data_IF_659153911738
#
_entry.id   IF_659153911738
#
_cell.length_a   1.000
_cell.length_b   1.000
_cell.length_c   1.000
_cell.angle_alpha   90.00
_cell.angle_beta   90.00
_cell.angle_gamma   90.00
#
_symmetry.space_group_name_H-M   'P 1'
#
loop_
_entity.id
_entity.type
_entity.pdbx_description
1 polymer ?
#
# COMPACT_ATOMS: atom_id res chain seq x y z
N UNK A 1 8.31 12.85 16.00
CA UNK A 1 7.48 11.67 15.97
C UNK A 1 5.66 12.28 16.02
N UNK A 2 5.44 11.93 14.63
CA UNK A 2 3.80 12.29 14.40
C UNK A 2 2.93 11.50 15.12
N UNK A 3 2.40 12.15 16.51
CA UNK A 3 1.65 11.51 17.38
C UNK A 3 0.16 10.75 16.59
N UNK A 4 0.33 9.50 16.10
CA UNK A 4 -0.61 8.95 16.00
C UNK A 4 -2.04 9.24 16.39
N UNK A 5 -2.75 9.78 17.12
CA UNK A 5 -3.21 9.71 18.07
C UNK A 5 -4.41 10.36 17.91
N UNK A 6 -5.62 10.83 16.77
CA UNK A 6 -6.42 11.43 16.37
C UNK A 6 -6.87 11.17 15.19
N UNK A 7 -7.43 10.00 14.68
CA UNK A 7 -8.01 9.76 13.22
C UNK A 7 -9.13 8.80 13.48
N UNK A 8 -9.99 9.21 12.62
CA UNK A 8 -11.24 7.97 12.50
C UNK A 8 -11.06 7.35 11.08
N UNK A 9 -11.71 6.11 11.11
CA UNK A 9 -11.14 5.49 9.75
C UNK A 9 -12.02 5.96 8.81
N UNK A 10 -13.18 6.61 8.95
CA UNK A 10 -13.46 7.21 7.47
C UNK A 10 -12.64 8.05 7.40
N UNK A 11 -11.67 8.78 7.67
CA UNK A 11 -10.80 9.71 7.71
C UNK A 11 -9.85 9.38 5.98
N UNK A 12 -9.87 7.99 6.62
CA UNK A 12 -8.41 7.23 5.79
C UNK A 12 -8.72 6.60 4.67
N UNK A 13 -10.63 6.10 5.01
CA UNK A 13 -11.12 4.72 3.70
C UNK A 13 -12.32 5.92 3.06
N UNK A 14 -12.07 5.18 1.75
CA UNK A 14 -13.01 5.90 1.16
C UNK A 14 -14.11 4.69 0.41
N UNK A 15 -15.24 4.24 0.77
CA UNK A 15 -15.72 2.89 -0.60
C UNK A 15 -15.83 3.38 -1.89
N UNK A 16 -15.14 2.18 -2.67
CA UNK A 16 -14.80 2.38 -4.07
C UNK A 16 -16.20 1.12 -4.56
N UNK A 17 -16.84 1.18 -5.00
CA UNK A 17 -17.97 0.46 -5.49
C UNK A 17 -18.46 -0.71 -4.09
N UNK A 18 -18.36 -0.16 -2.95
CA UNK A 18 -18.86 -0.92 -2.04
C UNK A 18 -17.74 -1.32 -1.47
N UNK A 19 -16.24 -1.28 -1.98
CA UNK A 19 -15.10 -2.11 -1.09
C UNK A 19 -14.82 -0.72 -0.67
N UNK A 20 -13.78 -0.69 0.69
CA UNK A 20 -13.38 0.03 1.40
C UNK A 20 -11.58 -0.16 0.80
N UNK A 21 -11.36 1.24 0.33
CA UNK A 21 -10.45 1.50 -0.08
C UNK A 21 -9.98 2.57 0.50
N UNK A 22 -7.86 2.50 0.40
CA UNK A 22 -7.47 3.94 1.05
C UNK A 22 -6.38 4.02 0.17
N UNK A 23 -5.05 5.60 -0.09
CA UNK A 23 -4.80 5.56 -0.90
C UNK A 23 -3.27 5.88 -0.46
N UNK A 24 -1.81 5.51 -1.23
CA UNK A 24 -0.73 5.89 -0.51
C UNK A 24 -0.41 6.96 -0.42
N UNK A 25 -1.09 8.30 -0.73
CA UNK A 25 -1.10 9.63 -0.34
C UNK A 25 -0.92 9.79 1.71
N UNK A 26 -2.71 8.91 1.67
CA UNK A 26 -3.63 9.13 3.01
C UNK A 26 -2.10 8.27 4.45
N UNK A 27 -1.91 7.32 3.51
CA UNK A 27 -0.61 6.26 4.43
C UNK A 27 0.34 6.92 4.54
N UNK A 28 0.78 7.67 3.99
CA UNK A 28 2.24 8.80 3.86
C UNK A 28 2.16 9.80 4.62
N UNK A 29 0.90 10.45 4.90
CA UNK A 29 0.30 11.55 5.70
C UNK A 29 0.30 11.20 6.85
N UNK A 30 -0.35 9.85 7.16
CA UNK A 30 -0.67 9.50 8.23
C UNK A 30 0.08 8.41 8.91
N UNK A 31 1.40 8.37 8.69
CA UNK A 31 2.73 7.85 8.95
C UNK A 31 3.81 8.72 9.40
N UNK A 32 3.68 10.12 8.97
CA UNK A 32 4.69 10.89 8.82
C UNK A 32 5.86 10.18 7.59
N UNK A 33 5.30 9.91 6.86
CA UNK A 33 6.54 9.33 5.81
C UNK A 33 6.40 9.67 4.52
N UNK A 34 7.64 9.68 3.50
CA UNK A 34 7.69 10.48 2.01
C UNK A 34 7.01 9.35 1.29
N UNK A 35 6.03 9.83 0.40
CA UNK A 35 5.15 9.23 -0.26
C UNK A 35 5.63 7.81 -1.41
N UNK A 36 7.26 8.12 -2.03
CA UNK A 36 7.78 7.37 -2.69
C UNK A 36 8.14 6.35 -1.62
N UNK A 37 8.47 6.56 -0.50
CA UNK A 37 9.23 4.88 0.49
C UNK A 37 7.57 4.45 0.82
N UNK A 38 6.85 5.43 0.61
CA UNK A 38 5.35 4.67 1.05
C UNK A 38 5.08 3.52 -0.67
N UNK A 39 4.95 4.04 -1.71
CA UNK A 39 5.07 3.34 -3.41
C UNK A 39 6.04 2.57 -3.11
N UNK A 40 7.40 2.76 -2.66
CA UNK A 40 8.92 1.51 -2.74
C UNK A 40 8.22 0.38 -2.27
N UNK A 41 7.64 0.52 -0.82
CA UNK A 41 7.37 -0.88 -0.06
C UNK A 41 5.95 -1.21 -0.42
N UNK A 42 5.16 -0.72 -1.19
CA UNK A 42 3.99 -1.31 -2.09
C UNK A 42 4.39 -2.33 -3.38
N UNK A 43 5.44 -1.43 -3.65
CA UNK A 43 5.77 -2.63 -5.06
C UNK A 43 6.73 -3.89 -4.36
N UNK A 44 7.72 -3.83 -3.24
CA UNK A 44 8.63 -4.22 -2.64
C UNK A 44 7.80 -4.60 -1.76
N UNK A 45 7.04 -5.42 -1.85
CA UNK A 45 6.36 -5.90 -0.34
C UNK A 45 6.78 -7.27 -0.48
N UNK A 46 7.18 -7.72 0.48
CA UNK A 46 8.16 -8.93 0.45
C UNK A 46 6.86 -10.24 0.28
N UNK A 47 6.56 -10.78 -0.80
CA UNK A 47 5.79 -11.71 -1.19
C UNK A 47 6.30 -12.92 -0.51
N UNK A 48 5.57 -13.24 0.70
CA UNK A 48 5.65 -15.22 0.75
C UNK A 48 4.84 -15.72 -0.26
N UNK A 49 5.64 -16.97 -0.48
CA UNK A 49 5.18 -17.82 -2.08
C UNK A 49 3.85 -17.92 -1.89
N UNK A 50 3.37 -18.41 -0.95
CA UNK A 50 2.09 -18.31 -0.44
C UNK A 50 0.88 -17.62 -0.57
N UNK A 51 0.90 -16.03 -0.34
CA UNK A 51 0.61 -14.90 -0.85
C UNK A 51 0.28 -14.50 -2.08
N UNK A 52 1.40 -14.50 -3.23
CA UNK A 52 1.63 -14.49 -4.59
C UNK A 52 0.27 -14.97 -4.90
N UNK A 53 0.55 -17.32 -4.76
CA UNK A 53 -0.65 -17.24 -5.12
C UNK A 53 -2.23 -17.16 -4.91
N UNK A 54 -2.69 -16.54 -3.79
CA UNK A 54 -3.88 -15.95 -3.75
C UNK A 54 -4.26 -14.60 -3.81
N UNK A 55 -3.79 -13.95 -4.07
CA UNK A 55 -3.96 -12.08 -3.69
C UNK A 55 -3.51 -11.76 -5.20
N UNK A 56 -2.68 -11.83 -5.77
CA UNK A 56 -2.75 -11.22 -7.66
C UNK A 56 -1.76 -12.39 -8.23
N UNK A 57 -2.82 -12.06 -9.50
CA UNK A 57 -2.65 -12.91 -10.50
C UNK A 57 -1.06 -12.79 -10.85
N UNK A 58 -0.41 -14.06 -11.33
CA UNK A 58 1.00 -13.86 -11.42
C UNK A 58 1.35 -12.96 -12.11
N UNK A 59 2.29 -11.92 -11.39
CA UNK A 59 3.30 -11.23 -12.16
C UNK A 59 4.91 -11.84 -12.47
N UNK A 60 5.18 -12.17 -13.87
CA UNK A 60 6.24 -12.59 -14.60
C UNK A 60 6.75 -11.44 -14.68
N UNK A 61 7.81 -11.23 -13.30
CA UNK A 61 8.71 -10.36 -13.32
C UNK A 61 9.77 -10.31 -15.00
N UNK A 62 9.67 -9.52 -15.82
CA UNK A 62 10.49 -9.16 -16.67
C UNK A 62 12.27 -8.35 -16.37
N UNK A 63 12.84 -9.29 -16.23
CA UNK A 63 14.66 -8.90 -15.81
C UNK A 63 14.47 -8.61 -17.09
N UNK A 64 14.98 -6.45 -16.78
CA UNK A 64 15.19 -5.93 -18.04
C UNK A 64 16.71 -5.82 -18.22
N UNK A 65 17.37 -7.19 -19.20
CA UNK A 65 18.69 -7.09 -19.31
C UNK A 65 19.02 -5.99 -19.96
N UNK A 66 20.09 -5.06 -19.36
CA UNK A 66 21.03 -3.65 -19.99
C UNK A 66 20.95 -3.85 -21.58
#
# INVERSE_FOLDING_TARGET
MNNITSFTPAEIISLQQGQPVTTSLKVAELFGKQHKDVLHKIVTLDYSEGFNERNIELIIYQVWER
#
